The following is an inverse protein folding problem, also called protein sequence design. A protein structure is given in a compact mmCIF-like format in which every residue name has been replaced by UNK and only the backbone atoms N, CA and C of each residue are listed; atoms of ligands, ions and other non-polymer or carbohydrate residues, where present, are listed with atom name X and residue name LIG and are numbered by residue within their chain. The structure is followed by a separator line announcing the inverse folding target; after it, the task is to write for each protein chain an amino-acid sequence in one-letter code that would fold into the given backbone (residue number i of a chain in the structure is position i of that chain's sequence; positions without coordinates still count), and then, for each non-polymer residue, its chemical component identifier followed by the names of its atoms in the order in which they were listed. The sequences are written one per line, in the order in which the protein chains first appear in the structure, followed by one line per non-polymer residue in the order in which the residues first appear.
data_IF_410282865446
#
_entry.id   IF_410282865446
#
_cell.length_a   1.000
_cell.length_b   1.000
_cell.length_c   1.000
_cell.angle_alpha   90.00
_cell.angle_beta   90.00
_cell.angle_gamma   90.00
#
_symmetry.space_group_name_H-M   'P 1'
#
loop_
_entity.id
_entity.type
_entity.pdbx_description
1 polymer ?
2 polymer ?
3 non-polymer ?
4 non-polymer ?
5 water ?
#
# COMPACT_ATOMS: atom_id res chain seq x y z
N UNK A 8 19.59 1.24 -12.34
CA UNK A 8 18.36 0.97 -11.60
C UNK A 8 17.19 0.74 -12.56
N UNK A 9 16.05 0.39 -11.98
CA UNK A 9 14.79 0.33 -12.70
C UNK A 9 14.03 1.64 -12.48
N UNK A 10 13.14 1.95 -13.40
CA UNK A 10 12.31 3.14 -13.27
C UNK A 10 11.26 2.94 -12.19
N UNK A 11 10.68 4.06 -11.74
CA UNK A 11 9.58 4.02 -10.78
C UNK A 11 8.50 3.07 -11.27
N UNK A 12 8.07 3.23 -12.53
CA UNK A 12 6.97 2.41 -13.00
C UNK A 12 7.40 0.94 -13.19
N UNK A 13 8.66 0.67 -13.54
CA UNK A 13 9.16 -0.71 -13.56
C UNK A 13 9.10 -1.35 -12.16
N UNK A 14 9.61 -0.64 -11.15
CA UNK A 14 9.56 -1.16 -9.77
C UNK A 14 8.13 -1.42 -9.33
N UNK A 15 7.22 -0.50 -9.65
CA UNK A 15 5.81 -0.72 -9.35
C UNK A 15 5.30 -2.00 -9.99
N UNK A 16 5.66 -2.22 -11.26
CA UNK A 16 5.24 -3.44 -11.94
C UNK A 16 5.82 -4.68 -11.29
N UNK A 17 7.09 -4.60 -10.84
CA UNK A 17 7.69 -5.70 -10.08
C UNK A 17 6.90 -5.98 -8.81
N UNK A 18 6.54 -4.91 -8.07
CA UNK A 18 5.79 -5.12 -6.85
C UNK A 18 4.41 -5.69 -7.09
N UNK A 19 3.78 -5.31 -8.21
CA UNK A 19 2.46 -5.86 -8.51
C UNK A 19 2.58 -7.33 -8.91
N UNK A 20 3.66 -7.67 -9.62
CA UNK A 20 3.93 -9.06 -9.98
C UNK A 20 4.11 -9.92 -8.74
N UNK A 21 4.91 -9.44 -7.77
CA UNK A 21 5.06 -10.18 -6.52
C UNK A 21 3.73 -10.33 -5.80
N UNK A 22 2.95 -9.25 -5.73
CA UNK A 22 1.67 -9.28 -5.05
C UNK A 22 0.74 -10.31 -5.67
N UNK A 23 0.71 -10.36 -6.99
CA UNK A 23 -0.21 -11.29 -7.63
C UNK A 23 0.24 -12.74 -7.43
N UNK A 24 1.49 -12.97 -7.04
CA UNK A 24 1.94 -14.30 -6.65
C UNK A 24 1.67 -14.63 -5.18
N UNK A 25 1.11 -13.69 -4.42
CA UNK A 25 0.99 -13.87 -2.99
C UNK A 25 2.28 -13.69 -2.25
N UNK A 26 3.27 -13.05 -2.87
CA UNK A 26 4.58 -12.83 -2.27
C UNK A 26 4.60 -11.44 -1.66
N UNK A 27 4.11 -11.35 -0.42
CA UNK A 27 3.92 -10.06 0.23
C UNK A 27 5.25 -9.44 0.64
N UNK A 28 6.23 -10.25 1.05
CA UNK A 28 7.54 -9.69 1.37
C UNK A 28 8.15 -8.98 0.16
N UNK A 29 8.14 -9.61 -1.00
CA UNK A 29 8.73 -8.92 -2.15
C UNK A 29 7.86 -7.75 -2.62
N UNK A 30 6.54 -7.82 -2.43
CA UNK A 30 5.71 -6.64 -2.65
C UNK A 30 6.21 -5.45 -1.84
N UNK A 31 6.48 -5.68 -0.53
CA UNK A 31 7.00 -4.61 0.30
C UNK A 31 8.31 -4.06 -0.25
N UNK A 32 9.27 -4.95 -0.59
CA UNK A 32 10.57 -4.45 -1.05
C UNK A 32 10.41 -3.53 -2.25
N UNK A 33 9.61 -3.96 -3.22
CA UNK A 33 9.48 -3.16 -4.43
C UNK A 33 8.71 -1.88 -4.17
N UNK A 34 7.62 -1.95 -3.42
CA UNK A 34 6.83 -0.73 -3.23
C UNK A 34 7.56 0.28 -2.36
N UNK A 35 8.34 -0.17 -1.36
CA UNK A 35 9.17 0.76 -0.63
C UNK A 35 10.13 1.49 -1.55
N UNK A 36 10.69 0.78 -2.50
CA UNK A 36 11.61 1.41 -3.44
C UNK A 36 10.87 2.42 -4.32
N UNK A 37 9.67 2.10 -4.78
CA UNK A 37 8.86 3.07 -5.50
C UNK A 37 8.69 4.34 -4.69
N UNK A 38 8.31 4.21 -3.41
CA UNK A 38 8.08 5.40 -2.59
C UNK A 38 9.34 6.25 -2.51
N UNK A 39 10.50 5.60 -2.37
CA UNK A 39 11.77 6.31 -2.33
C UNK A 39 11.99 7.12 -3.60
N UNK A 40 11.76 6.50 -4.76
CA UNK A 40 12.01 7.20 -6.01
C UNK A 40 10.96 8.27 -6.29
N UNK A 41 9.71 8.06 -5.87
CA UNK A 41 8.70 9.10 -5.99
C UNK A 41 9.09 10.33 -5.15
N UNK A 42 9.59 10.10 -3.95
CA UNK A 42 10.00 11.20 -3.07
C UNK A 42 11.27 11.89 -3.56
N UNK A 43 12.09 11.19 -4.35
CA UNK A 43 13.22 11.81 -5.01
C UNK A 43 12.81 12.64 -6.21
N UNK A 44 11.51 12.78 -6.47
CA UNK A 44 11.02 13.57 -7.58
C UNK A 44 11.07 12.89 -8.93
N UNK A 45 11.29 11.58 -8.97
CA UNK A 45 11.37 10.90 -10.26
C UNK A 45 10.02 10.89 -10.94
N UNK A 46 10.06 11.01 -12.27
CA UNK A 46 8.83 11.06 -13.06
C UNK A 46 8.21 9.66 -13.10
N UNK A 47 6.89 9.63 -13.06
CA UNK A 47 6.22 8.35 -13.03
C UNK A 47 4.75 8.55 -13.31
N UNK A 48 4.15 7.53 -13.91
CA UNK A 48 2.70 7.49 -14.07
C UNK A 48 2.02 7.02 -12.79
N UNK A 49 2.70 6.14 -12.03
CA UNK A 49 2.16 5.62 -10.79
C UNK A 49 2.02 6.74 -9.76
N UNK A 50 0.91 6.70 -9.01
CA UNK A 50 0.72 7.67 -7.93
C UNK A 50 1.03 7.03 -6.58
N UNK A 51 1.36 7.87 -5.60
CA UNK A 51 1.63 7.39 -4.26
C UNK A 51 0.47 6.59 -3.70
N UNK A 52 -0.77 7.07 -3.91
CA UNK A 52 -1.92 6.38 -3.34
C UNK A 52 -1.99 4.94 -3.86
N UNK A 53 -1.68 4.72 -5.13
CA UNK A 53 -1.72 3.37 -5.68
C UNK A 53 -0.68 2.48 -5.02
N UNK A 54 0.50 3.02 -4.77
CA UNK A 54 1.55 2.27 -4.08
C UNK A 54 1.11 1.89 -2.67
N UNK A 55 0.53 2.86 -1.96
CA UNK A 55 0.12 2.63 -0.58
C UNK A 55 -0.95 1.57 -0.46
N UNK A 56 -1.79 1.45 -1.51
CA UNK A 56 -2.81 0.41 -1.51
C UNK A 56 -2.18 -0.98 -1.42
N UNK A 57 -1.21 -1.26 -2.30
CA UNK A 57 -0.53 -2.55 -2.24
C UNK A 57 0.29 -2.68 -0.97
N UNK A 58 1.01 -1.60 -0.60
CA UNK A 58 1.95 -1.73 0.50
C UNK A 58 1.22 -1.94 1.83
N UNK A 59 0.14 -1.21 2.06
CA UNK A 59 -0.60 -1.36 3.32
C UNK A 59 -1.09 -2.79 3.51
N UNK A 60 -1.64 -3.39 2.44
CA UNK A 60 -2.13 -4.76 2.57
C UNK A 60 -0.99 -5.73 2.78
N UNK A 61 0.11 -5.54 2.02
CA UNK A 61 1.24 -6.46 2.14
C UNK A 61 1.85 -6.40 3.54
N UNK A 62 2.00 -5.21 4.12
CA UNK A 62 2.64 -5.18 5.44
C UNK A 62 1.70 -5.77 6.49
N UNK A 63 0.37 -5.64 6.32
CA UNK A 63 -0.55 -6.34 7.21
C UNK A 63 -0.35 -7.85 7.13
N UNK A 64 -0.23 -8.40 5.91
CA UNK A 64 -0.05 -9.84 5.78
C UNK A 64 1.22 -10.31 6.47
N UNK A 65 2.23 -9.45 6.53
CA UNK A 65 3.48 -9.80 7.16
C UNK A 65 3.45 -9.56 8.67
N UNK A 66 2.34 -9.07 9.20
CA UNK A 66 2.17 -8.93 10.64
C UNK A 66 2.55 -7.60 11.24
N UNK A 67 2.64 -6.53 10.44
CA UNK A 67 3.14 -5.24 10.89
C UNK A 67 1.93 -4.33 11.12
N UNK A 68 1.32 -4.45 12.29
CA UNK A 68 -0.06 -4.01 12.45
C UNK A 68 -0.20 -2.50 12.46
N UNK A 69 0.56 -1.80 13.30
CA UNK A 69 0.38 -0.35 13.34
C UNK A 69 0.91 0.32 12.09
N UNK A 70 1.89 -0.28 11.41
CA UNK A 70 2.31 0.27 10.12
C UNK A 70 1.20 0.15 9.08
N UNK A 71 0.50 -0.99 9.06
CA UNK A 71 -0.62 -1.15 8.14
C UNK A 71 -1.68 -0.07 8.37
N UNK A 72 -1.97 0.23 9.64
CA UNK A 72 -2.91 1.31 9.99
C UNK A 72 -2.40 2.66 9.51
N UNK A 73 -1.13 2.97 9.78
CA UNK A 73 -0.54 4.24 9.36
C UNK A 73 -0.63 4.40 7.85
N UNK A 74 -0.26 3.35 7.10
CA UNK A 74 -0.28 3.45 5.65
C UNK A 74 -1.70 3.55 5.10
N UNK A 75 -2.67 2.89 5.76
CA UNK A 75 -4.05 3.00 5.33
C UNK A 75 -4.58 4.43 5.56
N UNK A 76 -4.23 5.03 6.69
CA UNK A 76 -4.58 6.43 6.92
C UNK A 76 -3.97 7.32 5.86
N UNK A 77 -2.72 7.07 5.49
CA UNK A 77 -2.08 7.89 4.47
C UNK A 77 -2.76 7.70 3.11
N UNK A 78 -3.13 6.46 2.78
CA UNK A 78 -3.82 6.16 1.54
C UNK A 78 -5.12 6.95 1.47
N UNK A 79 -5.93 6.89 2.54
CA UNK A 79 -7.22 7.58 2.51
C UNK A 79 -7.02 9.09 2.45
N UNK A 80 -5.96 9.60 3.05
CA UNK A 80 -5.70 11.04 3.00
C UNK A 80 -5.50 11.51 1.56
N UNK A 81 -4.97 10.65 0.69
CA UNK A 81 -4.67 10.98 -0.69
C UNK A 81 -5.76 10.50 -1.66
N UNK A 82 -6.77 9.78 -1.19
CA UNK A 82 -7.80 9.20 -2.06
C UNK A 82 -9.04 8.97 -1.23
N UNK A 83 -9.71 10.05 -0.81
CA UNK A 83 -10.75 9.93 0.22
C UNK A 83 -11.97 9.14 -0.19
N UNK A 84 -12.27 9.03 -1.49
CA UNK A 84 -13.42 8.26 -1.96
C UNK A 84 -13.08 6.79 -2.24
N UNK A 85 -11.91 6.35 -1.80
CA UNK A 85 -11.48 4.95 -1.96
C UNK A 85 -12.25 4.11 -0.95
N UNK A 86 -13.34 3.47 -1.38
CA UNK A 86 -14.23 2.83 -0.42
C UNK A 86 -13.56 1.63 0.24
N UNK A 87 -12.81 0.85 -0.52
CA UNK A 87 -12.10 -0.28 0.07
C UNK A 87 -11.10 0.17 1.13
N UNK A 88 -10.37 1.27 0.86
CA UNK A 88 -9.44 1.81 1.87
C UNK A 88 -10.18 2.27 3.12
N UNK A 89 -11.37 2.86 2.96
CA UNK A 89 -12.14 3.26 4.11
C UNK A 89 -12.58 2.08 4.96
N UNK A 90 -12.96 0.98 4.32
CA UNK A 90 -13.28 -0.24 5.04
C UNK A 90 -12.07 -0.81 5.75
N UNK A 91 -10.92 -0.80 5.10
CA UNK A 91 -9.70 -1.23 5.75
C UNK A 91 -9.39 -0.38 6.98
N UNK A 92 -9.56 0.95 6.88
CA UNK A 92 -9.29 1.83 8.01
C UNK A 92 -10.21 1.50 9.19
N UNK A 93 -11.50 1.31 8.91
CA UNK A 93 -12.41 0.90 9.97
C UNK A 93 -11.97 -0.40 10.61
N UNK A 94 -11.57 -1.39 9.81
CA UNK A 94 -11.10 -2.65 10.35
C UNK A 94 -9.88 -2.46 11.25
N UNK A 95 -8.86 -1.76 10.76
CA UNK A 95 -7.62 -1.63 11.54
C UNK A 95 -7.85 -0.79 12.78
N UNK A 96 -8.71 0.23 12.71
CA UNK A 96 -8.93 1.04 13.89
C UNK A 96 -9.68 0.26 14.96
N UNK A 97 -10.61 -0.60 14.54
CA UNK A 97 -11.30 -1.44 15.51
C UNK A 97 -10.36 -2.53 16.06
N UNK A 98 -9.54 -3.12 15.19
CA UNK A 98 -8.61 -4.16 15.61
C UNK A 98 -7.62 -3.64 16.63
N UNK A 99 -7.12 -2.43 16.44
CA UNK A 99 -6.07 -1.87 17.29
C UNK A 99 -6.61 -0.88 18.31
N UNK A 100 -7.93 -0.76 18.45
CA UNK A 100 -8.53 0.17 19.39
C UNK A 100 -7.95 1.57 19.21
N UNK A 101 -7.92 2.02 17.96
CA UNK A 101 -7.43 3.35 17.60
C UNK A 101 -8.53 4.16 16.94
N UNK A 102 -9.78 3.90 17.30
CA UNK A 102 -10.92 4.65 16.79
C UNK A 102 -11.02 6.01 17.48
N UNK B 1 -14.20 -13.56 5.85
CA UNK B 1 -14.02 -13.24 7.27
C UNK B 1 -13.81 -11.74 7.51
N UNK B 2 -13.70 -11.33 8.78
CA UNK B 2 -13.45 -9.92 9.08
C UNK B 2 -11.99 -9.58 8.79
N UNK B 3 -11.77 -8.62 7.89
CA UNK B 3 -10.43 -8.24 7.55
C UNK B 3 -10.36 -7.19 6.47
N UNK B 4 -9.14 -6.72 6.21
CA UNK B 4 -8.94 -5.76 5.11
C UNK B 4 -9.01 -6.46 3.77
N UNK B 5 -9.19 -5.65 2.73
CA UNK B 5 -9.16 -6.13 1.37
C UNK B 5 -8.15 -5.33 0.58
N UNK B 6 -7.25 -6.04 -0.10
CA UNK B 6 -6.23 -5.40 -0.91
C UNK B 6 -6.72 -5.23 -2.33
N UNK B 7 -5.85 -4.71 -3.18
CA UNK B 7 -6.16 -4.59 -4.61
C UNK B 7 -6.55 -5.93 -5.20
N UNK B 8 -7.55 -5.95 -6.08
CA UNK B 8 -7.95 -7.22 -6.71
C UNK B 8 -6.87 -7.82 -7.59
N UNK B 9 -5.92 -7.02 -8.06
CA UNK B 9 -4.86 -7.50 -8.93
C UNK B 9 -3.87 -6.37 -9.11
#
# INVERSE_FOLDING_TARGET
MHHHHHHMLSVDDCFGMGRSAYNEGDYYHTVLWMEQVLKQLDAGEEATTTKSQVLDYLSYAVFQLGDLHRALELTRRLLSLDPSHERAGGNLRYFEQLLEEE
PPGPRGPPG
#
